data_IF_182456165649
#
_entry.id   IF_182456165649
#
_cell.length_a   1.000
_cell.length_b   1.000
_cell.length_c   1.000
_cell.angle_alpha   90.00
_cell.angle_beta   90.00
_cell.angle_gamma   90.00
#
_symmetry.space_group_name_H-M   'P 1'
#
loop_
_entity.id
_entity.type
_entity.pdbx_description
1 polymer ?
#
# COMPACT_ATOMS: atom_id res chain seq x y z
N UNK A 1 5.68 -8.28 -0.28
CA UNK A 1 6.69 -7.02 0.17
C UNK A 1 5.55 -6.50 1.31
N UNK A 2 4.49 -6.22 1.53
CA UNK A 2 3.92 -5.75 2.42
C UNK A 2 2.60 -6.41 3.19
N UNK A 3 2.96 -7.70 2.61
CA UNK A 3 1.99 -9.02 3.58
C UNK A 3 1.01 -9.30 3.35
N UNK A 4 0.39 -8.77 2.64
CA UNK A 4 -1.35 -9.52 2.10
C UNK A 4 -1.17 -10.33 1.43
N UNK A 5 -2.12 -11.30 1.27
CA UNK A 5 -2.55 -12.53 0.29
C UNK A 5 -3.81 -12.50 -0.43
N UNK A 6 -3.26 -13.17 -1.59
CA UNK A 6 -4.39 -12.81 -2.35
C UNK A 6 -5.61 -13.64 -1.83
N UNK A 7 -7.08 -12.80 -1.43
CA UNK A 7 -8.17 -13.60 -1.40
C UNK A 7 -8.88 -14.46 -2.33
N UNK A 8 -9.14 -13.67 -3.27
CA UNK A 8 -9.78 -14.14 -4.73
C UNK A 8 -8.97 -13.54 -5.88
N UNK A 9 -8.95 -13.96 -6.63
CA UNK A 9 -8.73 -13.31 -8.13
C UNK A 9 -9.73 -13.74 -9.48
N UNK A 10 -10.16 -12.62 -9.89
CA UNK A 10 -11.55 -12.84 -10.95
C UNK A 10 -11.20 -12.21 -11.92
N UNK A 11 -10.97 -12.52 -13.45
CA UNK A 11 -10.63 -11.24 -14.60
C UNK A 11 -9.84 -11.09 -14.11
N UNK A 12 -9.67 -9.25 -14.21
CA UNK A 12 -9.07 -8.53 -13.84
C UNK A 12 -8.97 -7.75 -12.82
N UNK A 13 -9.58 -8.36 -11.39
CA UNK A 13 -9.77 -7.87 -10.38
C UNK A 13 -9.16 -8.99 -9.10
N UNK A 14 -8.34 -7.99 -8.90
CA UNK A 14 -7.82 -9.27 -7.39
C UNK A 14 -8.29 -8.69 -5.67
N UNK A 15 -8.63 -9.46 -5.33
CA UNK A 15 -9.33 -9.08 -3.83
C UNK A 15 -7.93 -9.66 -2.82
N UNK A 16 -6.96 -8.80 -1.89
CA UNK A 16 -5.94 -9.15 -1.32
C UNK A 16 -6.90 -8.89 0.48
N UNK A 17 -6.32 -9.52 1.02
CA UNK A 17 -6.61 -10.18 2.66
C UNK A 17 -5.60 -9.88 3.56
N UNK A 18 -5.69 -10.57 4.96
CA UNK A 18 -4.42 -10.40 6.12
C UNK A 18 -5.18 -11.37 6.72
N UNK A 19 -6.64 -11.41 6.79
CA UNK A 19 -7.19 -13.28 7.87
C UNK A 19 -7.64 -13.83 6.81
N UNK A 20 -7.76 -14.34 5.79
CA UNK A 20 -7.83 -15.06 4.86
C UNK A 20 -9.11 -14.97 4.70
N UNK A 21 -10.01 -14.23 5.33
CA UNK A 21 -11.51 -14.17 5.39
C UNK A 21 -12.01 -13.00 4.64
N UNK A 22 -11.36 -11.77 5.23
CA UNK A 22 -12.05 -10.45 4.41
C UNK A 22 -11.12 -9.69 3.57
N UNK A 23 -12.25 -8.92 2.52
CA UNK A 23 -11.00 -8.06 1.50
C UNK A 23 -10.55 -6.80 2.46
N UNK A 24 -9.77 -6.65 2.11
CA UNK A 24 -8.71 -5.80 2.59
C UNK A 24 -8.77 -4.18 1.26
N UNK A 25 -8.06 -4.92 0.22
CA UNK A 25 -7.55 -3.95 -0.87
C UNK A 25 -8.08 -4.73 -1.87
N UNK A 26 -8.97 -4.14 -3.20
CA UNK A 26 -9.33 -4.78 -3.93
C UNK A 26 -7.96 -3.77 -5.49
N UNK A 27 -7.53 -4.79 -5.96
CA UNK A 27 -7.21 -3.56 -6.92
C UNK A 27 -7.75 -4.33 -8.73
N UNK A 28 -8.31 -3.32 -9.33
CA UNK A 28 -8.74 -3.18 -10.61
C UNK A 28 -7.83 -3.32 -11.74
N UNK A 29 -7.25 -3.91 -12.83
CA UNK A 29 -6.67 -3.92 -14.19
C UNK A 29 -7.18 -3.02 -14.80
N UNK A 30 -7.09 -1.64 -15.50
CA UNK A 30 -7.96 -0.79 -16.58
C UNK A 30 -6.60 -1.33 -17.65
N UNK A 31 -7.41 -1.85 -18.77
CA UNK A 31 -6.52 -1.96 -19.94
C UNK A 31 -5.84 -0.37 -20.58
N UNK A 32 -4.36 -0.21 -21.13
CA UNK A 32 -4.14 0.64 -21.43
C UNK A 32 -4.55 1.69 -20.49
N UNK A 33 -4.64 1.41 -19.46
CA UNK A 33 -4.62 2.90 -18.63
C UNK A 33 -3.50 3.90 -18.54
N UNK A 34 -3.69 4.97 -18.83
CA UNK A 34 -3.22 6.49 -18.71
C UNK A 34 -1.96 6.83 -17.51
N UNK A 35 -1.28 6.60 -17.16
CA UNK A 35 -0.38 6.91 -16.01
C UNK A 35 -1.09 8.48 -16.35
N UNK A 36 -1.46 9.24 -15.15
CA UNK A 36 -1.30 10.51 -14.91
C UNK A 36 0.03 11.34 -14.09
N UNK A 37 0.17 12.78 -14.68
CA UNK A 37 1.57 13.14 -13.99
C UNK A 37 0.76 13.53 -12.17
N UNK A 38 2.33 13.35 -11.56
CA UNK A 38 1.77 12.95 -10.25
C UNK A 38 0.96 14.57 -9.79
N UNK A 39 0.02 14.66 -8.65
CA UNK A 39 -0.86 15.69 -8.67
C UNK A 39 -1.70 16.49 -9.43
N UNK A 40 -2.14 16.01 -10.68
CA UNK A 40 -2.64 16.42 -11.63
C UNK A 40 -4.24 16.04 -11.81
N UNK A 41 -4.59 15.48 -10.67
CA UNK A 41 -6.45 14.72 -10.31
C UNK A 41 -6.71 14.85 -9.10
N UNK A 42 -7.74 15.03 -8.70
CA UNK A 42 -8.49 14.63 -7.45
C UNK A 42 -9.10 13.39 -7.65
N UNK A 43 -8.03 12.64 -6.26
CA UNK A 43 -8.05 10.98 -6.56
C UNK A 43 -7.53 10.57 -5.45
N UNK A 44 -7.65 9.32 -4.67
CA UNK A 44 -6.64 9.17 -3.46
C UNK A 44 -5.36 10.18 -3.21
N UNK A 45 -5.36 10.28 -1.75
CA UNK A 45 -3.75 10.63 -1.77
C UNK A 45 -3.07 10.20 -0.66
N UNK A 46 -3.71 9.07 -0.10
CA UNK A 46 -2.57 8.01 0.40
C UNK A 46 -3.94 7.64 1.01
N UNK A 47 -3.58 6.02 1.55
CA UNK A 47 -3.84 5.29 2.49
C UNK A 47 -3.38 4.99 3.69
N UNK A 48 -3.63 4.34 4.46
CA UNK A 48 -3.37 3.79 5.78
C UNK A 48 -3.24 2.59 6.18
N UNK A 49 -2.07 1.65 6.45
CA UNK A 49 -2.63 0.45 7.20
C UNK A 49 -1.81 0.47 8.49
N UNK A 50 -3.10 0.11 9.39
CA UNK A 50 -2.55 0.36 10.62
C UNK A 50 -1.90 -1.25 11.30
N UNK A 51 -0.63 -0.71 11.91
CA UNK A 51 0.01 -1.76 12.54
C UNK A 51 -0.27 -1.65 14.26
N UNK A 52 -0.22 -3.17 14.92
CA UNK A 52 -0.73 -3.13 15.98
C UNK A 52 0.48 -2.32 17.17
N UNK A 53 1.47 -1.98 17.05
CA UNK A 53 2.59 -0.89 17.53
C UNK A 53 3.60 -0.49 16.89
N UNK A 54 4.51 -0.53 17.58
CA UNK A 54 5.61 0.69 16.82
C UNK A 54 6.85 -0.48 16.93
N UNK A 55 6.92 -1.87 17.46
CA UNK A 55 7.74 -2.88 17.26
C UNK A 55 7.18 -3.47 15.82
N UNK A 56 6.04 -3.84 15.85
CA UNK A 56 5.50 -4.29 14.37
C UNK A 56 6.02 -3.31 13.05
N UNK A 57 5.90 -1.97 13.69
CA UNK A 57 5.99 -0.77 12.65
C UNK A 57 7.66 -0.90 11.90
N UNK A 58 8.84 -0.94 13.37
CA UNK A 58 9.94 -1.36 12.93
C UNK A 58 10.36 -2.73 12.42
N UNK A 59 9.66 -3.78 12.54
CA UNK A 59 9.70 -4.43 11.79
C UNK A 59 9.41 -4.52 10.51
N UNK A 60 7.98 -4.09 9.81
CA UNK A 60 7.94 -3.67 8.63
C UNK A 60 8.80 -2.88 8.23
N UNK A 61 9.79 -2.07 8.83
CA UNK A 61 10.11 -0.81 7.76
C UNK A 61 11.77 -1.62 7.39
N UNK A 62 12.43 -2.36 8.89
CA UNK A 62 13.04 -3.49 8.42
C UNK A 62 13.18 -4.12 7.45
N UNK A 63 12.12 -4.56 7.02
CA UNK A 63 11.56 -5.80 5.96
C UNK A 63 11.54 -5.31 4.70
N UNK A 64 11.21 -4.10 4.33
CA UNK A 64 11.14 -3.02 3.56
C UNK A 64 12.56 -2.54 3.06
N UNK A 65 13.04 -2.31 3.87
CA UNK A 65 14.60 -1.94 3.73
C UNK A 65 15.22 -3.18 2.87
N UNK A 66 15.66 -4.01 3.27
CA UNK A 66 15.54 -5.33 3.17
C UNK A 66 15.41 -5.74 1.77
N UNK A 67 14.29 -5.26 1.54
CA UNK A 67 13.62 -5.68 0.00
C UNK A 67 14.01 -4.95 -0.86
N UNK A 68 14.99 -3.99 -0.55
CA UNK A 68 15.14 -2.76 -1.56
C UNK A 68 13.94 -1.89 -1.66
N UNK A 69 13.11 -1.59 -0.95
CA UNK A 69 11.78 -0.57 -1.21
C UNK A 69 12.46 0.71 -0.43
N UNK A 70 12.03 1.81 -1.26
CA UNK A 70 12.67 3.29 -0.94
C UNK A 70 11.46 3.71 -0.04
N UNK A 71 11.80 4.03 0.94
CA UNK A 71 10.69 4.66 1.63
C UNK A 71 10.70 6.64 2.28
N UNK A 72 9.75 6.71 2.23
CA UNK A 72 9.24 8.27 2.73
C UNK A 72 8.91 8.44 3.92
N UNK A 73 9.81 9.36 4.87
CA UNK A 73 9.28 9.78 5.95
C UNK A 73 8.40 11.07 6.06
N UNK A 74 6.62 11.06 7.00
CA UNK A 74 6.51 11.90 6.71
C UNK A 74 5.84 11.96 8.87
N UNK A 75 6.87 13.10 9.25
CA UNK A 75 6.24 13.42 10.38
C UNK A 75 5.09 14.23 10.88
N UNK A 76 3.83 13.42 11.39
CA UNK A 76 2.66 13.65 11.69
C UNK A 76 2.87 13.53 13.23
N UNK A 77 2.85 14.71 13.61
CA UNK A 77 2.51 15.13 14.70
C UNK A 77 2.09 14.39 16.04
N UNK A 78 0.96 13.84 15.79
CA UNK A 78 0.47 12.65 16.70
C UNK A 78 0.49 11.32 16.12
N UNK A 79 1.58 10.63 14.90
CA UNK A 79 1.41 9.64 14.82
C UNK A 79 2.80 9.31 13.94
N UNK A 80 3.39 7.92 14.47
CA UNK A 80 4.53 7.90 13.47
C UNK A 80 4.12 6.86 12.08
N UNK A 81 4.61 7.22 10.96
CA UNK A 81 4.90 7.07 9.88
C UNK A 81 5.22 6.70 8.70
N UNK A 82 5.06 5.91 8.33
CA UNK A 82 6.42 5.77 6.69
C UNK A 82 5.58 5.47 5.14
N UNK A 83 6.43 6.26 4.43
CA UNK A 83 5.33 6.40 3.15
C UNK A 83 5.95 5.53 1.83
N UNK A 84 5.33 4.61 1.11
CA UNK A 84 6.60 4.22 0.12
C UNK A 84 5.13 4.56 -0.72
N UNK A 85 5.55 4.17 -2.24
CA UNK A 85 4.50 4.77 -3.17
C UNK A 85 4.36 3.28 -3.99
N UNK A 86 2.80 2.88 -4.18
CA UNK A 86 2.60 1.58 -5.24
C UNK A 86 3.25 1.68 -6.69
N UNK A 87 3.17 0.91 -7.43
CA UNK A 87 3.85 0.92 -8.70
C UNK A 87 2.83 1.84 -9.74
N UNK A 88 1.79 2.04 -9.34
CA UNK A 88 0.96 2.54 -10.49
C UNK A 88 1.21 4.04 -9.90
N UNK A 89 1.46 4.77 -8.87
CA UNK A 89 1.75 6.24 -8.27
C UNK A 89 0.04 6.95 -8.09
N UNK A 90 -0.36 5.77 -7.28
CA UNK A 90 -1.80 6.04 -6.72
C UNK A 90 -1.79 6.47 -5.39
N UNK A 91 -2.16 7.15 -4.46
CA UNK A 91 -1.78 7.68 -2.78
C UNK A 91 -1.40 8.44 -3.05
#
# INVERSE_FOLDING_TARGET
>A
VIGFQVLKQDGKTAEFTVDGKNPLLIIEEIPNAVVLPERSAAGLYHFAILLPNRKQLGMAVKHLIRAGIELGQGDHLVSEAFYLSDPDQNG
#
